data_IF_546870753568
#
_entry.id   IF_546870753568
#
_cell.length_a   1.000
_cell.length_b   1.000
_cell.length_c   1.000
_cell.angle_alpha   90.00
_cell.angle_beta   90.00
_cell.angle_gamma   90.00
#
_symmetry.space_group_name_H-M   'P 1'
#
loop_
_entity.id
_entity.type
_entity.pdbx_description
1 polymer ?
#
# COMPACT_ATOMS: atom_id res chain seq x y z
N UNK A 1 14.00 6.04 2.93
CA UNK A 1 13.13 7.01 4.00
C UNK A 1 12.27 5.81 4.52
N UNK A 2 11.74 4.97 3.50
CA UNK A 2 11.07 3.77 3.98
C UNK A 2 11.61 1.90 4.34
N UNK A 3 12.54 2.47 4.09
CA UNK A 3 13.69 1.21 4.25
C UNK A 3 14.21 1.70 5.92
N UNK A 4 14.60 2.92 6.16
CA UNK A 4 15.27 3.71 7.44
C UNK A 4 14.32 3.36 8.60
N UNK A 5 12.86 3.86 7.96
CA UNK A 5 11.99 3.98 8.70
C UNK A 5 11.69 2.14 9.81
N UNK A 6 11.39 1.22 8.51
CA UNK A 6 11.37 -0.28 9.43
C UNK A 6 12.73 -0.65 9.63
N UNK A 7 13.96 -0.48 9.60
CA UNK A 7 14.73 -0.37 10.21
C UNK A 7 14.77 -0.13 11.57
N UNK A 8 14.08 1.23 12.11
CA UNK A 8 14.35 1.84 13.34
C UNK A 8 13.23 1.28 14.02
N UNK A 9 11.99 0.51 13.42
CA UNK A 9 10.83 0.06 14.04
C UNK A 9 10.95 -1.85 13.90
N UNK A 10 12.25 -2.01 13.54
CA UNK A 10 12.37 -3.46 13.50
C UNK A 10 11.50 -4.18 13.17
N UNK A 11 10.84 -3.61 12.22
CA UNK A 11 9.49 -4.73 11.10
C UNK A 11 10.17 -4.62 10.23
N UNK A 12 9.50 -6.03 9.68
CA UNK A 12 9.77 -6.28 7.89
C UNK A 12 8.67 -6.16 7.25
N UNK A 13 8.68 -5.61 6.10
CA UNK A 13 7.77 -5.05 5.13
C UNK A 13 6.43 -5.69 4.78
N UNK A 14 6.49 -7.08 5.24
CA UNK A 14 5.16 -7.68 5.98
C UNK A 14 4.30 -7.60 6.79
N UNK A 15 4.94 -6.92 7.72
CA UNK A 15 4.19 -6.58 9.37
C UNK A 15 3.83 -5.07 9.27
N UNK A 16 4.80 -4.35 8.84
CA UNK A 16 4.38 -3.10 8.29
C UNK A 16 3.20 -3.39 7.21
N UNK A 17 3.67 -3.79 6.13
CA UNK A 17 1.88 -3.93 5.82
C UNK A 17 0.59 -4.35 5.87
N UNK A 18 0.43 -5.46 7.08
CA UNK A 18 -0.31 -6.06 7.52
C UNK A 18 -0.89 -5.00 8.94
N UNK A 19 0.21 -4.11 9.43
CA UNK A 19 -0.05 -3.65 10.72
C UNK A 19 -1.10 -2.00 10.00
N UNK A 20 -0.75 -2.12 8.70
CA UNK A 20 -1.59 -0.51 8.51
C UNK A 20 -3.08 -1.00 7.37
N UNK A 21 -2.85 -2.68 7.45
CA UNK A 21 -3.53 -3.27 6.59
C UNK A 21 -3.36 -3.04 4.66
N UNK A 22 -2.05 -2.45 4.13
CA UNK A 22 -2.12 -2.19 3.10
C UNK A 22 -1.73 -3.29 2.70
N UNK A 23 -2.05 -3.37 1.17
CA UNK A 23 -1.21 -4.49 0.00
C UNK A 23 0.39 -4.64 -0.37
N UNK A 24 1.13 -5.22 0.15
CA UNK A 24 2.65 -5.04 0.11
C UNK A 24 2.90 -4.87 -1.53
N UNK A 25 2.22 -4.80 -2.51
CA UNK A 25 2.35 -4.79 -3.80
C UNK A 25 2.00 -3.33 -3.63
N UNK A 26 1.84 -2.44 -3.23
CA UNK A 26 1.58 -0.51 -2.99
C UNK A 26 2.95 -0.41 -2.45
N UNK A 27 2.86 -0.86 -1.31
CA UNK A 27 3.89 -0.49 -0.47
C UNK A 27 5.64 -0.85 -1.41
N UNK A 28 5.77 -1.78 -2.38
CA UNK A 28 6.54 -2.19 -3.22
C UNK A 28 6.48 -1.34 -4.42
N UNK A 29 5.62 -0.41 -4.58
CA UNK A 29 5.35 0.38 -6.37
C UNK A 29 6.12 1.51 -5.44
N UNK A 30 5.62 1.78 -4.15
CA UNK A 30 6.08 3.05 -3.52
C UNK A 30 7.92 2.96 -3.11
N UNK A 31 8.34 1.81 -3.05
CA UNK A 31 9.57 1.56 -3.32
C UNK A 31 10.13 2.36 -4.28
N UNK A 32 9.69 1.69 -5.69
CA UNK A 32 10.09 1.78 -7.10
C UNK A 32 10.00 3.29 -7.33
N UNK A 33 9.42 4.57 -6.32
CA UNK A 33 8.69 5.80 -6.82
C UNK A 33 7.60 5.58 -8.20
N UNK A 34 7.15 3.99 -8.10
CA UNK A 34 6.02 4.43 -8.80
C UNK A 34 4.52 4.65 -8.73
N UNK A 35 4.40 4.78 -7.19
CA UNK A 35 3.28 5.36 -6.92
C UNK A 35 3.14 5.68 -5.51
N UNK A 36 2.41 6.95 -5.37
CA UNK A 36 2.58 7.74 -3.78
C UNK A 36 1.89 7.09 -2.44
N UNK A 37 2.41 7.14 -1.41
CA UNK A 37 2.17 6.18 -0.60
C UNK A 37 0.92 6.66 0.35
N UNK A 38 -0.43 6.62 -0.19
CA UNK A 38 -1.71 7.72 0.24
C UNK A 38 -2.54 6.14 1.20
N UNK A 39 -2.38 7.01 2.59
CA UNK A 39 -2.85 6.72 3.60
C UNK A 39 -3.83 7.33 3.92
N UNK A 40 -5.24 6.67 4.11
CA UNK A 40 -6.53 7.12 4.79
C UNK A 40 -6.00 7.58 6.05
N UNK A 41 -7.12 8.41 6.96
CA UNK A 41 -7.09 9.07 8.05
C UNK A 41 -6.91 7.97 9.57
N UNK A 42 -7.50 6.89 8.79
CA UNK A 42 -7.44 5.42 9.94
C UNK A 42 -5.89 5.12 9.82
N UNK A 43 -5.50 4.39 8.67
CA UNK A 43 -4.18 4.45 8.63
C UNK A 43 -2.94 5.49 9.03
N UNK A 44 -3.16 6.55 9.05
CA UNK A 44 -2.54 7.73 9.70
C UNK A 44 -2.33 7.70 10.74
N UNK A 45 -3.48 7.42 11.55
CA UNK A 45 -4.02 7.54 13.52
C UNK A 45 -3.10 6.15 13.46
N UNK A 46 -3.15 4.95 12.92
CA UNK A 46 -2.18 3.55 13.37
C UNK A 46 -0.88 3.80 13.51
N UNK A 47 -0.45 4.39 12.34
CA UNK A 47 0.88 4.62 11.81
C UNK A 47 1.69 5.31 13.10
N UNK A 48 1.20 6.87 13.35
CA UNK A 48 1.12 7.65 14.53
C UNK A 48 1.52 6.90 15.62
N UNK A 49 0.54 6.17 16.22
CA UNK A 49 0.74 5.52 17.25
C UNK A 49 1.79 4.18 16.88
N UNK A 50 2.33 3.74 16.01
CA UNK A 50 3.60 2.79 15.79
C UNK A 50 4.76 3.89 15.52
N UNK A 51 4.91 5.05 15.25
CA UNK A 51 5.59 6.10 15.14
C UNK A 51 6.30 6.63 17.09
N UNK A 52 5.20 6.90 17.23
CA UNK A 52 5.38 6.75 19.31
C UNK A 52 6.27 5.92 19.85
N UNK A 53 6.42 4.96 19.03
CA UNK A 53 6.99 3.98 19.86
C UNK A 53 8.95 3.95 19.47
N UNK A 54 8.89 4.88 18.86
CA UNK A 54 10.31 5.44 18.27
C UNK A 54 10.35 6.53 18.37
N UNK A 55 9.66 7.52 18.84
CA UNK A 55 9.79 8.87 19.09
C UNK A 55 9.86 9.79 17.76
N UNK A 56 9.20 9.13 17.06
CA UNK A 56 8.95 9.91 15.68
C UNK A 56 7.45 10.08 15.59
N UNK A 57 7.55 11.53 14.75
CA UNK A 57 6.09 11.81 14.45
C UNK A 57 5.74 11.36 12.90
N UNK A 58 4.51 11.88 12.46
CA UNK A 58 4.26 11.91 12.13
C UNK A 58 4.29 12.97 10.03
N UNK A 59 4.54 13.80 11.32
CA UNK A 59 5.47 15.65 10.70
C UNK A 59 7.18 14.84 10.64
N UNK A 60 7.59 14.13 10.76
CA UNK A 60 8.78 13.37 9.91
C UNK A 60 8.55 12.69 9.02
N UNK A 61 7.65 12.56 8.71
CA UNK A 61 7.49 11.35 7.03
C UNK A 61 7.12 12.09 6.20
N UNK A 62 7.21 11.80 4.86
CA UNK A 62 6.97 12.64 3.22
C UNK A 62 5.38 12.85 3.57
N UNK A 63 4.99 14.12 3.28
CA UNK A 63 3.51 14.19 2.95
C UNK A 63 2.86 13.77 1.79
N UNK A 64 3.58 13.02 0.72
CA UNK A 64 3.58 11.88 0.02
C UNK A 64 2.15 10.63 0.85
N UNK A 65 2.38 10.31 2.21
CA UNK A 65 2.18 9.08 3.37
C UNK A 65 0.79 9.64 3.18
N UNK A 66 0.44 10.92 3.24
CA UNK A 66 -0.89 11.47 4.92
C UNK A 66 -1.80 11.84 3.35
N UNK A 67 -3.13 11.77 2.88
CA UNK A 67 -3.88 12.28 1.81
C UNK A 67 -4.03 13.80 3.10
N UNK A 68 -4.34 14.60 2.30
CA UNK A 68 -5.15 15.65 2.87
C UNK A 68 -6.91 15.32 2.75
N UNK A 69 -7.16 15.41 3.54
CA UNK A 69 -9.13 14.77 4.24
C UNK A 69 -9.89 15.66 2.89
N UNK A 70 -9.55 16.40 2.35
CA UNK A 70 -10.55 17.11 1.16
C UNK A 70 -10.03 16.27 -0.36
N UNK A 71 -9.19 15.18 -0.41
CA UNK A 71 -8.93 14.14 -1.45
C UNK A 71 -10.24 13.37 -1.13
N UNK A 72 -11.64 13.53 -1.40
CA UNK A 72 -12.91 12.19 -1.62
C UNK A 72 -12.06 11.24 -2.36
N UNK A 73 -12.25 10.28 -1.89
CA UNK A 73 -12.13 8.45 -1.80
C UNK A 73 -12.33 8.27 -3.55
N UNK A 74 -12.07 8.66 -4.23
CA UNK A 74 -12.21 7.89 -5.85
C UNK A 74 -10.91 6.78 -5.72
N UNK A 75 -10.86 5.30 -5.24
CA UNK A 75 -10.87 4.01 -5.68
C UNK A 75 -11.79 3.56 -6.16
N UNK A 76 -12.70 3.61 -7.58
CA UNK A 76 -12.74 3.28 -8.81
C UNK A 76 -11.62 2.79 -9.36
N UNK A 77 -10.82 1.82 -8.70
CA UNK A 77 -10.50 1.07 -10.09
C UNK A 77 -10.23 -0.91 -9.49
N UNK A 78 -11.16 -1.30 -10.50
CA UNK A 78 -10.74 -2.58 -11.26
C UNK A 78 -9.89 -3.64 -10.73
N UNK A 79 -9.84 -4.49 -9.77
CA UNK A 79 -9.00 -5.55 -9.73
C UNK A 79 -9.53 -6.44 -11.71
N UNK A 80 -9.22 -5.70 -12.56
CA UNK A 80 -8.94 -6.02 -14.10
C UNK A 80 -8.28 -7.35 -13.98
N UNK A 81 -8.72 -8.52 -13.32
CA UNK A 81 -8.27 -10.01 -13.33
C UNK A 81 -8.19 -9.76 -14.77
N UNK A 82 -6.85 -10.16 -15.15
CA UNK A 82 -6.21 -10.07 -16.85
C UNK A 82 -6.74 -11.31 -17.22
N UNK A 83 -7.43 -11.17 -18.15
CA UNK A 83 -7.56 -12.39 -19.36
C UNK A 83 -7.18 -13.51 -19.27
N UNK A 84 -7.44 -15.11 -19.37
CA UNK A 84 -7.38 -15.83 -19.42
C UNK A 84 -8.70 -16.85 -20.71
N UNK A 85 -8.86 -15.45 -21.27
CA UNK A 85 -9.73 -15.84 -22.52
C UNK A 85 -9.01 -17.38 -23.37
N UNK A 86 -9.47 -18.19 -22.93
CA UNK A 86 -8.93 -19.24 -24.00
C UNK A 86 -10.60 -20.42 -24.28
N UNK A 87 -11.12 -19.71 -25.38
CA UNK A 87 -12.14 -19.75 -26.05
C UNK A 87 -11.68 -20.54 -27.47
N UNK A 88 -11.51 -21.54 -27.50
CA UNK A 88 -11.40 -22.47 -28.65
C UNK A 88 -10.41 -24.01 -28.72
N UNK A 89 -10.77 -24.70 -29.15
CA UNK A 89 -11.26 -25.39 -30.25
C UNK A 89 -12.21 -26.40 -29.88
N UNK A 90 -13.33 -26.62 -30.63
CA UNK A 90 -14.18 -27.91 -30.95
C UNK A 90 -12.96 -29.11 -31.57
N UNK A 91 -13.16 -30.49 -31.11
CA UNK A 91 -12.84 -31.52 -32.21
C UNK A 91 -13.91 -32.29 -32.49
N UNK A 92 -14.51 -32.60 -33.22
CA UNK A 92 -15.97 -32.99 -33.39
C UNK A 92 -14.83 -34.51 -33.84
N UNK A 93 -16.19 -35.99 -33.37
CA UNK A 93 -15.88 -36.94 -33.95
C UNK A 93 -14.84 -38.05 -33.84
N UNK A 94 -14.71 -38.82 -33.14
CA UNK A 94 -15.14 -40.52 -33.73
C UNK A 94 -15.87 -41.87 -32.78
#
# INVERSE_FOLDING_TARGET
MLDQLLQKLELSYNDFAAYLGIHRTHLWQYRKGKREFRLNWEQVLKLDKLLEKVEMKISDLPPDWYLDPNQREHDENTTDYTNASYSGQARSKR
#
